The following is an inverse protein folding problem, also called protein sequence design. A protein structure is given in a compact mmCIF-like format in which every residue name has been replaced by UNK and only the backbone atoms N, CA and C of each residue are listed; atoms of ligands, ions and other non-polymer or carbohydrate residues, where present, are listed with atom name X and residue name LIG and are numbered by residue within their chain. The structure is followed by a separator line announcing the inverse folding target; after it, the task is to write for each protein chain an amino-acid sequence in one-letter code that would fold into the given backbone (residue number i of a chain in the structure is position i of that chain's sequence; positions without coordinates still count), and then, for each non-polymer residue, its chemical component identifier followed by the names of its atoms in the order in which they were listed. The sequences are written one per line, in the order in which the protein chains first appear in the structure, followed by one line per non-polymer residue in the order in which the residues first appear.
data_IF_531140828317
#
_entry.id   IF_531140828317
#
_cell.length_a   1.000
_cell.length_b   1.000
_cell.length_c   1.000
_cell.angle_alpha   90.00
_cell.angle_beta   90.00
_cell.angle_gamma   90.00
#
_symmetry.space_group_name_H-M   'P 1'
#
loop_
_entity.id
_entity.type
_entity.pdbx_description
1 polymer ?
#
# COMPACT_ATOMS: atom_id res chain seq x y z
N UNK A 1 10.11 -0.45 9.42
CA UNK A 1 9.76 1.30 9.28
C UNK A 1 8.43 1.18 10.15
N UNK A 2 8.45 2.25 11.04
CA UNK A 2 7.07 2.79 11.70
C UNK A 2 6.41 3.53 11.30
N UNK A 3 4.74 3.19 11.38
CA UNK A 3 3.71 4.23 11.17
C UNK A 3 3.77 5.79 11.45
N UNK A 4 4.13 6.48 10.06
CA UNK A 4 4.04 7.94 10.33
C UNK A 4 2.73 8.48 11.26
N UNK A 5 2.78 9.19 11.92
CA UNK A 5 2.14 10.24 12.56
C UNK A 5 1.91 11.58 11.69
N UNK A 6 1.03 11.68 11.23
CA UNK A 6 0.29 13.00 9.72
C UNK A 6 -0.35 13.87 10.65
N UNK A 7 0.10 15.25 10.43
CA UNK A 7 -1.06 16.42 10.87
C UNK A 7 -1.78 16.04 8.98
N UNK A 8 -2.78 16.19 9.49
CA UNK A 8 -3.88 16.69 7.95
C UNK A 8 -3.89 17.86 7.59
N UNK A 9 -3.75 19.07 8.56
CA UNK A 9 -3.51 20.17 7.69
C UNK A 9 -2.39 20.65 6.92
N UNK A 10 -1.57 20.06 7.66
CA UNK A 10 -0.10 20.29 6.89
C UNK A 10 0.27 19.20 5.83
N UNK A 11 -0.51 17.99 5.38
CA UNK A 11 -0.09 17.32 4.47
C UNK A 11 0.07 17.78 3.00
N UNK A 12 0.86 17.46 2.09
CA UNK A 12 0.94 17.51 1.02
C UNK A 12 1.04 16.04 0.01
N UNK A 13 0.58 15.83 -1.22
CA UNK A 13 0.83 15.31 -2.21
C UNK A 13 1.43 15.35 -2.76
N UNK A 14 2.84 15.19 -3.27
CA UNK A 14 3.86 15.83 -4.26
C UNK A 14 3.21 14.70 -5.44
N UNK A 15 2.91 15.70 -6.91
CA UNK A 15 2.91 15.02 -7.98
C UNK A 15 3.83 15.45 -8.65
N UNK A 16 4.81 14.62 -9.57
CA UNK A 16 5.90 14.68 -9.94
C UNK A 16 6.31 14.55 -11.66
N UNK A 17 6.40 14.45 -12.55
CA UNK A 17 6.65 14.24 -13.77
C UNK A 17 8.47 14.29 -14.44
N UNK A 18 9.29 14.54 -13.21
CA UNK A 18 10.57 15.34 -13.71
C UNK A 18 10.95 16.24 -14.15
N UNK A 19 9.58 17.13 -14.70
CA UNK A 19 9.89 18.53 -15.37
C UNK A 19 9.35 19.63 -14.35
N UNK A 20 7.85 19.21 -13.79
CA UNK A 20 7.84 19.45 -12.79
C UNK A 20 6.77 19.41 -11.19
N UNK A 21 6.04 19.86 -10.56
CA UNK A 21 5.97 19.16 -9.44
C UNK A 21 4.50 20.04 -9.13
N UNK A 22 3.56 19.09 -9.11
CA UNK A 22 2.34 19.67 -8.12
C UNK A 22 2.21 19.37 -7.31
N UNK A 23 1.66 20.12 -5.99
CA UNK A 23 1.56 20.04 -4.57
C UNK A 23 0.06 20.14 -4.13
N UNK A 24 -0.31 19.32 -3.62
CA UNK A 24 -2.50 18.84 -2.95
C UNK A 24 -2.16 18.99 -1.64
N UNK A 25 -3.23 19.41 -1.10
CA UNK A 25 -3.24 19.69 0.38
C UNK A 25 -4.32 18.09 0.16
N UNK A 26 -4.48 17.75 1.53
CA UNK A 26 -5.84 16.96 1.45
C UNK A 26 -7.56 17.55 1.42
N UNK A 27 -7.73 18.35 1.54
CA UNK A 27 -8.97 19.50 0.54
C UNK A 27 -8.55 19.42 -0.51
N UNK A 28 -7.79 19.97 -1.04
CA UNK A 28 -7.47 20.05 -2.57
C UNK A 28 -7.87 18.70 -2.97
N UNK A 29 -8.08 17.48 -2.44
CA UNK A 29 -8.08 15.77 -3.14
C UNK A 29 -9.21 15.78 -2.76
N UNK A 30 -10.37 15.97 -1.78
CA UNK A 30 -11.25 16.00 -1.54
C UNK A 30 -12.46 17.09 -1.77
N UNK A 31 -11.96 18.11 -2.66
CA UNK A 31 -13.09 19.00 -2.87
C UNK A 31 -12.70 19.16 -4.61
N UNK A 32 -11.83 18.99 -4.92
CA UNK A 32 -11.81 19.04 -6.42
C UNK A 32 -11.82 18.38 -7.40
N UNK A 33 -11.72 16.82 -6.59
CA UNK A 33 -12.58 16.18 -8.02
C UNK A 33 -13.40 15.11 -7.47
N UNK A 34 -14.34 14.93 -7.79
CA UNK A 34 -15.40 13.95 -8.08
C UNK A 34 -14.30 12.62 -7.37
N UNK A 35 -15.35 12.33 -5.75
CA UNK A 35 -14.61 11.01 -5.31
C UNK A 35 -15.71 9.69 -5.74
N UNK A 36 -14.62 8.53 -6.12
CA UNK A 36 -14.84 6.93 -6.58
C UNK A 36 -14.58 6.01 -5.87
N UNK A 37 -15.45 5.44 -5.40
CA UNK A 37 -15.43 3.87 -4.66
C UNK A 37 -15.04 2.63 -5.17
N UNK A 38 -14.19 1.79 -5.11
CA UNK A 38 -14.33 0.83 -5.55
C UNK A 38 -13.76 -0.44 -4.36
N UNK A 39 -14.14 -1.49 -4.75
CA UNK A 39 -14.31 -2.58 -4.05
C UNK A 39 -13.45 -3.39 -4.83
N UNK A 40 -12.21 -3.76 -3.60
CA UNK A 40 -10.91 -4.38 -4.20
C UNK A 40 -10.51 -5.60 -3.17
N UNK A 41 -9.53 -6.30 -3.67
CA UNK A 41 -8.72 -7.21 -2.76
C UNK A 41 -7.79 -7.03 -2.98
N UNK A 42 -7.09 -6.44 -1.84
CA UNK A 42 -5.34 -6.33 -2.04
C UNK A 42 -4.38 -7.74 -1.59
N UNK A 43 -3.68 -8.37 -2.04
CA UNK A 43 -2.74 -9.21 -1.75
C UNK A 43 -1.14 -9.20 -1.60
N UNK A 44 -0.60 -9.29 -0.55
CA UNK A 44 0.78 -9.27 -0.65
C UNK A 44 1.33 -10.27 -1.75
N UNK A 45 2.53 -9.99 -2.61
CA UNK A 45 3.49 -10.99 -3.39
C UNK A 45 3.87 -12.26 -2.34
N UNK A 46 4.10 -12.36 -0.91
CA UNK A 46 4.22 -13.16 -0.42
C UNK A 46 3.35 -13.81 0.49
N UNK A 47 1.77 -13.76 -0.29
CA UNK A 47 0.93 -14.71 0.34
C UNK A 47 1.26 -16.12 0.00
N UNK A 48 1.17 -17.10 0.89
CA UNK A 48 1.29 -18.43 1.09
C UNK A 48 3.11 -18.74 0.86
N UNK A 49 3.78 -17.55 1.32
CA UNK A 49 5.44 -17.81 0.88
C UNK A 49 5.76 -19.26 1.59
N UNK A 50 4.97 -19.19 3.13
CA UNK A 50 5.40 -20.42 4.49
C UNK A 50 5.33 -21.81 3.64
N UNK A 51 4.28 -22.14 2.60
CA UNK A 51 4.06 -23.33 1.97
C UNK A 51 5.05 -23.16 1.09
N UNK A 52 6.49 -22.33 0.19
CA UNK A 52 7.39 -22.37 -0.08
C UNK A 52 8.57 -23.01 0.28
N UNK A 53 8.75 -23.36 1.62
CA UNK A 53 9.41 -23.18 2.71
C UNK A 53 9.71 -25.52 2.19
N UNK A 54 10.60 -25.81 1.90
CA UNK A 54 10.22 -27.59 1.98
C UNK A 54 11.92 -28.19 2.33
N UNK A 55 12.16 -29.10 2.20
CA UNK A 55 12.95 -30.30 2.86
C UNK A 55 14.30 -29.82 2.31
N UNK A 56 14.05 -30.14 1.02
CA UNK A 56 14.96 -30.12 -0.26
C UNK A 56 15.79 -28.29 -0.34
N UNK A 57 14.77 -27.57 -0.38
CA UNK A 57 15.02 -26.10 -1.07
C UNK A 57 15.47 -25.50 0.38
N UNK A 58 14.79 -25.85 1.56
CA UNK A 58 15.57 -24.87 2.50
C UNK A 58 14.21 -23.96 2.83
N UNK A 59 14.57 -23.27 3.51
CA UNK A 59 13.90 -21.78 3.74
C UNK A 59 13.58 -20.84 3.05
N UNK A 60 12.86 -20.04 2.61
CA UNK A 60 12.92 -18.96 1.64
C UNK A 60 13.26 -17.63 2.90
N UNK A 61 13.70 -16.77 2.23
CA UNK A 61 13.96 -15.36 2.62
C UNK A 61 12.51 -14.62 2.67
N UNK A 62 12.13 -13.94 3.91
CA UNK A 62 10.58 -12.60 3.78
C UNK A 62 10.27 -13.32 5.15
N UNK A 63 8.50 -12.73 4.97
CA UNK A 63 8.09 -12.79 6.30
C UNK A 63 7.39 -14.13 5.60
N UNK A 64 7.05 -15.54 6.58
CA UNK A 64 6.75 -16.65 6.35
C UNK A 64 5.08 -16.44 6.41
N UNK A 65 4.33 -15.63 5.76
CA UNK A 65 2.90 -15.60 5.53
C UNK A 65 2.36 -17.12 5.25
N UNK A 66 1.28 -17.06 5.80
CA UNK A 66 0.76 -18.32 5.53
C UNK A 66 -0.48 -17.84 4.64
N UNK A 67 -1.98 -18.13 4.81
CA UNK A 67 -3.21 -17.83 3.62
C UNK A 67 -3.99 -16.41 3.90
N UNK A 68 -2.90 -15.41 4.75
CA UNK A 68 -4.07 -14.92 5.19
C UNK A 68 -2.85 -13.49 4.91
N UNK A 69 -2.32 -13.45 4.11
CA UNK A 69 -1.69 -11.96 3.64
C UNK A 69 -2.00 -11.34 2.61
N UNK A 70 -3.99 -11.35 2.33
CA UNK A 70 -4.96 -10.91 2.06
C UNK A 70 -6.08 -10.24 2.16
N UNK A 71 -6.77 -9.20 1.95
CA UNK A 71 -8.05 -8.65 2.44
C UNK A 71 -8.76 -7.88 1.35
N UNK A 72 -9.86 -7.60 1.52
CA UNK A 72 -10.77 -7.12 0.65
C UNK A 72 -11.33 -6.22 1.35
N UNK A 73 -11.58 -5.10 0.71
CA UNK A 73 -12.52 -3.59 1.37
C UNK A 73 -13.23 -2.24 0.36
N UNK A 74 -14.00 -2.13 0.67
CA UNK A 74 -14.80 -1.08 0.23
C UNK A 74 -14.34 0.48 0.36
#
# INVERSE_FOLDING_TARGET
MHVPFVNINEYKLEIGNGKSTHSLSLDDLTEKYQPHTITSTLACSGNRRGAMNNEEQGTIRGAPWYVGAIGNAR
#
